data_IF_212579484423
#
_entry.id   IF_212579484423
#
_cell.length_a   1.000
_cell.length_b   1.000
_cell.length_c   1.000
_cell.angle_alpha   90.00
_cell.angle_beta   90.00
_cell.angle_gamma   90.00
#
_symmetry.space_group_name_H-M   'P 1'
#
loop_
_entity.id
_entity.type
_entity.pdbx_description
1 polymer ?
#
# COMPACT_ATOMS: atom_id res chain seq x y z
N UNK A 1 28.50 -13.20 2.47
CA UNK A 1 29.27 -12.44 1.58
C UNK A 1 29.08 -11.41 0.67
N UNK A 2 29.50 -10.62 0.60
CA UNK A 2 29.63 -9.75 -0.64
C UNK A 2 31.17 -9.76 -1.05
N UNK A 3 31.41 -9.96 -2.12
CA UNK A 3 32.44 -9.82 -3.59
C UNK A 3 32.28 -8.87 -4.24
N UNK A 4 33.31 -8.26 -4.94
CA UNK A 4 33.34 -7.26 -5.73
C UNK A 4 34.81 -7.47 -6.62
N UNK A 5 34.41 -8.11 -8.21
CA UNK A 5 35.45 -8.04 -8.77
C UNK A 5 35.15 -7.42 -10.28
N UNK A 6 36.33 -6.10 -10.29
CA UNK A 6 36.16 -5.16 -11.22
C UNK A 6 37.33 -4.75 -12.13
N UNK A 7 37.10 -4.41 -13.27
CA UNK A 7 38.63 -4.13 -13.98
C UNK A 7 38.10 -2.85 -15.23
N UNK A 8 39.20 -2.38 -15.12
CA UNK A 8 38.84 -0.64 -16.05
C UNK A 8 38.32 -0.67 -17.62
N UNK A 9 37.33 -0.06 -17.36
CA UNK A 9 36.87 -0.10 -19.23
C UNK A 9 35.91 -1.32 -19.30
N UNK A 10 35.88 -2.63 -18.54
CA UNK A 10 35.94 -3.83 -18.89
C UNK A 10 33.82 -4.09 -17.85
N UNK A 11 34.32 -3.37 -16.66
CA UNK A 11 32.85 -3.82 -15.97
C UNK A 11 33.29 -4.02 -14.30
N UNK A 12 32.64 -4.44 -13.83
CA UNK A 12 31.94 -4.74 -12.44
C UNK A 12 31.35 -6.21 -12.45
N UNK A 13 31.81 -7.02 -11.66
CA UNK A 13 30.90 -8.40 -10.99
C UNK A 13 30.59 -7.61 -9.48
N UNK A 14 29.02 -7.76 -9.04
CA UNK A 14 29.13 -8.45 -7.61
C UNK A 14 28.38 -9.31 -7.24
N UNK A 15 29.18 -10.54 -6.44
CA UNK A 15 28.65 -11.55 -5.94
C UNK A 15 28.09 -11.41 -4.51
N UNK A 16 26.75 -11.82 -4.34
CA UNK A 16 26.16 -11.82 -3.11
C UNK A 16 25.85 -13.58 -2.69
N UNK A 17 26.66 -14.02 -1.46
CA UNK A 17 26.23 -15.05 -1.04
C UNK A 17 25.32 -14.88 0.28
N UNK A 18 24.40 -15.91 0.28
CA UNK A 18 23.20 -15.85 1.19
C UNK A 18 23.03 -17.10 1.72
N UNK A 19 23.42 -17.47 2.96
CA UNK A 19 23.17 -18.28 3.56
C UNK A 19 21.88 -18.23 4.25
N UNK A 20 20.99 -19.29 4.09
CA UNK A 20 19.60 -19.09 4.74
C UNK A 20 19.09 -20.61 5.61
N UNK A 21 19.15 -20.97 6.57
CA UNK A 21 18.68 -22.09 7.13
C UNK A 21 17.16 -22.33 6.90
N UNK A 22 17.32 -23.44 6.29
CA UNK A 22 15.85 -24.06 6.15
C UNK A 22 15.32 -24.94 7.05
N UNK A 23 13.99 -23.60 7.28
CA UNK A 23 13.20 -24.57 8.47
C UNK A 23 12.74 -25.78 8.33
N UNK A 24 12.51 -27.16 8.60
CA UNK A 24 12.09 -28.18 8.51
C UNK A 24 10.66 -28.41 8.75
N UNK A 25 10.63 -27.80 9.74
CA UNK A 25 9.05 -27.54 10.51
C UNK A 25 7.84 -26.96 10.39
N UNK A 26 7.77 -27.17 9.00
CA UNK A 26 6.00 -27.20 8.55
C UNK A 26 5.59 -28.88 8.81
N UNK A 27 5.50 -29.18 9.92
CA UNK A 27 4.41 -30.08 9.91
C UNK A 27 3.22 -29.56 10.50
N UNK A 28 2.19 -29.78 9.55
CA UNK A 28 1.10 -29.53 10.18
C UNK A 28 0.46 -29.38 11.30
N UNK A 29 0.46 -28.05 12.62
CA UNK A 29 -0.81 -28.40 13.44
C UNK A 29 -1.74 -27.50 13.00
N UNK A 30 -2.38 -28.20 12.38
CA UNK A 30 -4.21 -27.80 12.70
C UNK A 30 -4.31 -27.99 13.84
N UNK A 31 -4.02 -26.99 14.54
CA UNK A 31 -4.99 -26.82 16.13
C UNK A 31 -4.27 -25.66 16.80
N UNK A 32 -4.64 -24.44 16.46
CA UNK A 32 -4.81 -23.61 17.30
C UNK A 32 -5.16 -22.63 16.59
N UNK A 33 -6.64 -22.44 16.55
CA UNK A 33 -7.29 -21.16 15.91
C UNK A 33 -7.24 -20.09 17.97
N UNK A 34 -6.39 -19.58 18.07
CA UNK A 34 -6.14 -18.71 19.25
C UNK A 34 -7.36 -17.50 18.32
N UNK A 35 -7.97 -16.86 18.96
CA UNK A 35 -8.96 -15.92 18.77
C UNK A 35 -8.64 -14.57 18.35
N UNK A 36 -8.48 -14.77 16.52
CA UNK A 36 -8.72 -13.55 16.02
C UNK A 36 -9.95 -12.59 16.14
N UNK A 37 -9.93 -11.63 17.11
CA UNK A 37 -10.85 -10.71 16.54
C UNK A 37 -12.36 -10.71 15.29
N UNK A 38 -13.07 -11.52 14.79
CA UNK A 38 -14.09 -11.28 13.86
C UNK A 38 -13.34 -11.25 12.87
N UNK A 39 -12.59 -11.99 11.51
CA UNK A 39 -12.09 -11.47 10.66
C UNK A 39 -13.04 -10.76 9.28
N UNK A 40 -12.98 -9.52 9.48
CA UNK A 40 -14.01 -9.10 8.56
C UNK A 40 -13.61 -9.01 7.10
N UNK A 41 -14.40 -9.82 6.38
CA UNK A 41 -14.39 -9.99 4.95
C UNK A 41 -13.65 -8.82 4.03
N UNK A 42 -12.72 -8.71 3.41
CA UNK A 42 -12.41 -7.64 2.57
C UNK A 42 -13.17 -7.73 1.10
N UNK A 43 -13.53 -9.11 1.15
CA UNK A 43 -14.31 -9.43 -0.07
C UNK A 43 -15.31 -8.49 -0.92
N UNK A 44 -15.21 -7.95 -1.96
CA UNK A 44 -15.88 -7.30 -2.98
C UNK A 44 -15.76 -5.83 -2.41
N UNK A 45 -14.92 -5.27 -1.40
CA UNK A 45 -14.52 -4.10 -1.29
C UNK A 45 -13.73 -3.41 -2.65
N UNK A 46 -13.82 -2.04 -2.37
CA UNK A 46 -13.48 -1.56 -3.53
C UNK A 46 -11.91 -0.26 -3.32
N UNK A 47 -10.60 -0.42 -4.13
CA UNK A 47 -9.47 0.05 -3.82
C UNK A 47 -9.32 0.87 -5.27
N UNK A 48 -8.83 1.74 -4.54
CA UNK A 48 -8.28 2.91 -5.71
C UNK A 48 -6.62 3.15 -5.23
N UNK A 49 -5.75 2.15 -5.98
CA UNK A 49 -4.05 1.50 -5.87
C UNK A 49 -3.81 2.43 -6.58
N UNK A 50 -2.67 3.63 -6.21
CA UNK A 50 -1.84 4.41 -6.96
C UNK A 50 -0.59 4.41 -6.90
N UNK A 51 0.42 4.14 -7.74
CA UNK A 51 2.06 4.04 -8.15
C UNK A 51 2.41 3.59 -9.18
N UNK A 52 3.63 4.34 -9.14
CA UNK A 52 3.94 5.03 -10.44
C UNK A 52 4.86 4.01 -11.14
N UNK A 53 5.57 2.67 -10.47
CA UNK A 53 6.30 1.90 -10.70
C UNK A 53 5.43 0.85 -10.77
N UNK A 54 5.91 0.27 -12.08
CA UNK A 54 4.87 -1.24 -12.60
C UNK A 54 5.02 -2.28 -11.99
N UNK A 55 6.57 -2.08 -11.29
CA UNK A 55 6.42 -3.74 -10.75
C UNK A 55 5.82 -3.23 -9.12
N UNK A 56 5.67 -1.83 -8.59
CA UNK A 56 5.41 -2.31 -7.38
C UNK A 56 4.28 -2.25 -7.34
N UNK A 57 3.17 -1.98 -8.18
CA UNK A 57 2.02 -1.87 -8.80
C UNK A 57 1.52 -3.38 -8.63
N UNK A 58 2.08 -3.60 -9.86
CA UNK A 58 2.37 -5.42 -9.84
C UNK A 58 2.02 -6.32 -8.59
N UNK A 59 3.06 -6.18 -7.84
CA UNK A 59 3.06 -6.40 -6.58
C UNK A 59 1.84 -5.99 -5.42
N UNK A 60 1.59 -5.18 -5.46
CA UNK A 60 0.21 -5.11 -4.89
C UNK A 60 -1.07 -4.69 -5.01
N UNK A 61 -1.23 -5.22 -6.55
CA UNK A 61 -2.25 -5.58 -7.19
C UNK A 61 -2.54 -6.93 -6.65
N UNK A 62 -1.37 -7.83 -7.17
CA UNK A 62 -1.43 -9.18 -6.50
C UNK A 62 -2.20 -9.38 -4.87
N UNK A 63 -1.23 -9.03 -4.40
CA UNK A 63 -1.54 -8.92 -2.68
C UNK A 63 -3.63 -8.70 -2.20
N UNK A 64 -3.66 -7.71 -2.87
CA UNK A 64 -5.33 -7.07 -3.02
C UNK A 64 -5.97 -8.17 -3.68
N UNK A 65 -6.09 -8.57 -4.56
CA UNK A 65 -6.45 -9.47 -5.38
C UNK A 65 -6.70 -10.82 -4.74
N UNK A 66 -5.27 -11.24 -4.06
CA UNK A 66 -5.42 -12.62 -3.13
C UNK A 66 -7.05 -12.31 -1.83
N UNK A 67 -6.81 -10.96 -1.33
CA UNK A 67 -8.11 -10.74 -0.44
C UNK A 67 -9.54 -10.27 -1.37
N UNK A 68 -9.43 -10.93 -2.05
CA UNK A 68 -10.83 -10.46 -2.92
C UNK A 68 -10.87 -9.35 -3.54
N UNK A 69 -10.48 -8.25 -3.67
CA UNK A 69 -10.93 -6.40 -3.32
C UNK A 69 -11.23 -6.53 -4.80
N UNK A 70 -11.74 -5.65 -5.00
CA UNK A 70 -12.02 -4.92 -6.47
C UNK A 70 -11.03 -3.65 -6.85
N UNK A 71 -10.27 -3.55 -7.73
CA UNK A 71 -9.16 -2.66 -7.92
C UNK A 71 -8.96 -2.05 -9.22
N UNK A 72 -8.87 -0.63 -8.29
CA UNK A 72 -8.67 0.29 -9.89
C UNK A 72 -7.26 0.98 -9.70
N UNK A 73 -6.40 0.64 -10.81
CA UNK A 73 -4.85 1.34 -10.82
C UNK A 73 -5.30 2.59 -11.54
N UNK A 74 -4.34 4.01 -11.02
CA UNK A 74 -3.90 4.84 -11.41
C UNK A 74 -2.08 5.26 -11.31
N UNK A 75 -1.12 5.85 -12.27
CA UNK A 75 0.15 5.87 -12.19
C UNK A 75 0.60 6.61 -11.49
N UNK A 76 -0.29 7.89 -10.93
CA UNK A 76 0.24 8.95 -10.34
C UNK A 76 -1.04 9.92 -9.54
N UNK A 77 -0.43 10.50 -9.08
CA UNK A 77 -1.81 11.32 -7.98
C UNK A 77 -2.92 12.34 -8.68
N UNK A 78 -2.15 12.68 -9.66
CA UNK A 78 -3.42 13.36 -10.79
C UNK A 78 -4.27 12.33 -11.62
N UNK A 79 -3.81 11.20 -12.17
CA UNK A 79 -4.88 10.48 -12.89
C UNK A 79 -5.71 10.10 -11.25
N UNK A 80 -5.09 9.56 -10.24
CA UNK A 80 -5.91 9.25 -9.40
C UNK A 80 -7.30 10.28 -8.49
N UNK A 81 -6.50 10.99 -8.66
CA UNK A 81 -7.47 12.64 -8.31
C UNK A 81 -8.98 12.57 -9.70
N UNK A 82 -8.15 12.83 -10.49
CA UNK A 82 -9.27 12.32 -11.94
C UNK A 82 -10.13 10.92 -12.02
N UNK A 83 -9.52 9.90 -11.64
CA UNK A 83 -10.67 8.67 -11.21
C UNK A 83 -11.54 8.90 -10.56
N UNK A 84 -10.98 9.23 -8.77
CA UNK A 84 -12.45 9.42 -7.71
C UNK A 84 -13.30 10.63 -8.34
N UNK A 85 -12.91 11.61 -8.75
CA UNK A 85 -13.33 12.79 -9.26
C UNK A 85 -14.67 12.81 -9.85
N UNK A 86 -14.47 11.52 -10.65
CA UNK A 86 -15.52 10.94 -11.69
C UNK A 86 -16.17 9.70 -11.78
N UNK A 87 -15.76 9.26 -10.29
CA UNK A 87 -16.50 7.59 -9.62
C UNK A 87 -18.05 8.15 -8.75
N UNK A 88 -18.65 7.22 -8.83
CA UNK A 88 -19.69 7.43 -8.28
C UNK A 88 -19.54 7.95 -6.84
N UNK A 89 -20.61 8.34 -6.09
CA UNK A 89 -20.55 8.73 -4.71
C UNK A 89 -20.23 7.32 -3.96
N UNK A 90 -19.40 7.29 -2.90
CA UNK A 90 -18.76 5.96 -2.44
C UNK A 90 -18.47 4.65 -3.25
N UNK A 91 -17.88 5.07 -4.20
CA UNK A 91 -17.77 3.77 -4.73
C UNK A 91 -16.28 3.20 -4.39
N UNK A 92 -15.44 3.89 -3.71
CA UNK A 92 -14.25 3.20 -3.50
C UNK A 92 -14.02 3.56 -2.09
N UNK A 93 -13.88 2.40 -0.99
CA UNK A 93 -14.03 1.87 0.29
C UNK A 93 -12.48 2.55 0.88
N UNK A 94 -11.44 2.43 0.31
CA UNK A 94 -10.05 2.61 0.55
C UNK A 94 -8.88 3.16 -0.73
N UNK A 95 -8.06 4.36 -0.38
CA UNK A 95 -7.36 4.56 -1.73
C UNK A 95 -6.13 4.28 -0.68
N UNK A 96 -5.48 3.21 -2.10
CA UNK A 96 -3.65 2.77 -0.97
C UNK A 96 -2.67 3.98 -2.11
N UNK A 97 -2.19 4.48 -1.26
CA UNK A 97 -1.43 6.22 -2.27
C UNK A 97 0.05 5.62 -1.94
N UNK A 98 0.70 5.72 -2.88
CA UNK A 98 2.24 6.12 -3.12
C UNK A 98 2.61 7.63 -2.48
N UNK A 99 3.20 7.80 -1.68
CA UNK A 99 3.59 8.95 -1.56
C UNK A 99 4.61 10.15 -2.81
N UNK A 100 5.81 9.25 -3.22
CA UNK A 100 6.98 9.71 -3.93
C UNK A 100 6.52 8.96 -5.26
N UNK A 101 5.73 10.41 -6.27
CA UNK A 101 5.46 9.93 -7.80
C UNK A 101 5.83 11.10 -8.36
N UNK A 102 6.09 10.52 -9.66
CA UNK A 102 6.15 11.91 -10.70
C UNK A 102 4.75 12.75 -11.29
N UNK A 103 4.66 13.74 -11.54
CA UNK A 103 3.64 14.56 -11.55
C UNK A 103 2.47 15.24 -10.63
N UNK A 104 2.13 14.43 -9.75
CA UNK A 104 1.96 14.97 -8.50
C UNK A 104 1.77 13.77 -7.87
N UNK A 105 2.48 13.93 -6.80
CA UNK A 105 2.63 13.32 -5.44
C UNK A 105 1.78 13.13 -4.80
N UNK A 106 1.91 11.70 -3.49
CA UNK A 106 0.48 11.45 -2.74
C UNK A 106 0.41 12.54 -1.99
N UNK A 107 1.06 13.03 -1.35
CA UNK A 107 0.85 14.19 -0.62
C UNK A 107 -0.51 15.58 -1.31
N UNK A 108 0.09 16.15 -2.62
CA UNK A 108 -0.86 17.04 -3.36
C UNK A 108 -1.65 16.28 -3.75
N UNK A 109 -2.23 14.65 -4.09
CA UNK A 109 -2.81 14.22 -4.57
C UNK A 109 -4.42 13.83 -3.21
N UNK A 110 -3.69 14.03 -2.02
CA UNK A 110 -4.32 13.57 -1.20
C UNK A 110 -5.30 15.20 -0.41
N UNK A 111 -4.36 15.94 -0.72
CA UNK A 111 -5.03 17.38 -0.27
C UNK A 111 -5.79 17.44 -1.51
N UNK A 112 -5.43 17.49 -2.47
CA UNK A 112 -6.72 17.71 -3.52
C UNK A 112 -7.76 17.24 -3.16
N UNK A 113 -7.47 15.59 -3.08
CA UNK A 113 -9.12 14.84 -2.93
C UNK A 113 -9.50 15.40 -2.26
N UNK A 114 -8.91 15.62 -0.83
CA UNK A 114 -9.82 16.69 0.38
C UNK A 114 -10.64 17.88 0.42
N UNK A 115 -10.16 18.84 -1.22
CA UNK A 115 -10.66 19.63 -1.31
C UNK A 115 -11.77 19.85 -2.35
N UNK A 116 -12.40 18.40 -2.71
CA UNK A 116 -13.24 18.30 -3.64
C UNK A 116 -14.90 18.40 -2.48
N UNK A 117 -15.39 19.09 -3.46
CA UNK A 117 -17.19 19.33 -3.10
C UNK A 117 -17.62 17.62 -3.23
N UNK A 118 -17.50 17.05 -2.35
CA UNK A 118 -17.71 15.54 -1.98
C UNK A 118 -17.94 14.86 -0.69
N UNK A 119 -19.03 13.99 0.03
CA UNK A 119 -19.07 14.03 1.43
C UNK A 119 -18.27 13.31 1.44
N UNK A 120 -18.10 11.80 0.61
CA UNK A 120 -16.83 10.74 0.60
C UNK A 120 -15.57 11.15 0.35
N UNK A 121 -15.14 12.07 -0.01
CA UNK A 121 -14.45 13.01 -0.78
C UNK A 121 -13.11 13.28 1.16
N UNK A 122 -14.27 13.55 2.08
CA UNK A 122 -14.31 14.04 3.19
C UNK A 122 -13.65 12.71 4.61
N UNK A 123 -13.91 11.27 4.26
CA UNK A 123 -14.35 10.61 4.74
C UNK A 123 -12.63 9.39 4.28
N UNK A 124 -12.92 9.21 3.43
CA UNK A 124 -12.68 7.98 2.49
C UNK A 124 -11.12 7.67 2.92
N UNK A 125 -10.96 6.55 3.53
CA UNK A 125 -9.28 6.34 4.13
C UNK A 125 -8.03 6.09 2.96
N UNK A 126 -7.20 6.91 3.53
CA UNK A 126 -6.24 7.25 2.79
C UNK A 126 -4.97 6.64 3.41
N UNK A 127 -4.61 5.35 2.65
CA UNK A 127 -3.46 4.53 3.31
C UNK A 127 -2.19 5.15 2.30
N UNK A 128 -1.02 5.99 3.21
CA UNK A 128 -0.09 6.25 2.39
C UNK A 128 0.98 4.70 2.06
N UNK A 129 1.86 4.87 1.23
CA UNK A 129 2.75 3.72 0.75
C UNK A 129 4.30 4.60 0.79
N UNK A 130 5.17 4.47 1.77
CA UNK A 130 6.15 5.08 1.84
C UNK A 130 7.24 4.34 1.81
N UNK A 131 8.54 4.89 1.37
CA UNK A 131 9.90 4.07 1.09
C UNK A 131 10.33 4.10 2.34
N UNK A 132 10.21 4.84 3.50
CA UNK A 132 10.74 5.52 5.05
C UNK A 132 9.64 5.55 6.11
N UNK A 133 9.87 4.91 7.01
CA UNK A 133 8.93 5.25 8.38
C UNK A 133 9.60 5.89 9.06
N UNK A 134 9.90 7.21 8.78
CA UNK A 134 10.24 7.95 9.75
C UNK A 134 9.14 8.58 10.33
N UNK A 135 9.43 8.93 11.77
CA UNK A 135 8.37 9.83 12.01
C UNK A 135 7.77 11.35 11.56
N UNK A 136 8.87 11.79 11.02
CA UNK A 136 8.69 13.22 9.90
C UNK A 136 7.51 12.63 8.66
N UNK A 137 8.10 12.35 7.88
CA UNK A 137 7.23 11.10 6.67
C UNK A 137 5.88 10.86 7.00
N UNK A 138 6.01 10.46 7.94
CA UNK A 138 4.39 10.07 8.53
C UNK A 138 3.75 11.33 9.33
N UNK A 139 4.65 12.05 9.59
CA UNK A 139 3.46 14.04 10.42
C UNK A 139 3.50 13.84 9.25
N UNK A 140 4.12 14.02 7.78
CA UNK A 140 3.61 14.78 6.48
C UNK A 140 2.53 14.24 5.89
N UNK A 141 2.44 12.56 5.63
CA UNK A 141 1.21 11.94 5.25
C UNK A 141 -0.04 12.38 6.33
N UNK A 142 -0.45 12.67 7.66
CA UNK A 142 -1.40 12.85 8.49
C UNK A 142 -1.88 14.16 8.43
N UNK A 143 -0.69 15.28 8.07
CA UNK A 143 -0.53 16.70 7.92
C UNK A 143 -1.39 16.91 6.43
N UNK A 144 -1.16 15.64 5.29
CA UNK A 144 -1.86 16.13 4.50
C UNK A 144 -3.01 15.93 4.10
N UNK A 145 -3.90 14.51 5.27
CA UNK A 145 -5.27 14.64 5.69
C UNK A 145 -5.38 12.57 5.32
N UNK A 146 -3.88 12.11 5.31
CA UNK A 146 -3.82 10.34 5.08
C UNK A 146 -4.36 9.85 6.72
N UNK A 147 -4.83 8.87 6.66
CA UNK A 147 -5.11 8.32 8.00
C UNK A 147 -4.42 6.96 8.46
N UNK A 148 -3.50 6.49 7.41
CA UNK A 148 -2.43 5.78 8.09
C UNK A 148 -1.50 5.51 6.87
N UNK A 149 -0.34 4.40 7.42
CA UNK A 149 0.66 4.44 6.53
C UNK A 149 1.55 3.31 6.40
N UNK A 150 2.22 2.91 5.63
CA UNK A 150 2.71 1.40 5.43
C UNK A 150 4.22 1.59 4.63
N UNK A 151 4.87 1.34 5.09
CA UNK A 151 6.79 1.26 4.62
C UNK A 151 7.17 0.03 3.48
N UNK A 152 7.39 0.46 2.36
CA UNK A 152 7.43 -0.42 1.60
C UNK A 152 8.76 -1.19 1.63
N UNK A 153 9.35 -2.58 1.41
CA UNK A 153 7.88 -3.61 0.89
C UNK A 153 6.90 -3.59 1.36
N UNK A 154 6.06 -3.84 0.71
CA UNK A 154 4.37 -4.22 1.28
C UNK A 154 4.93 -5.53 1.95
N UNK A 155 4.42 -5.61 2.85
CA UNK A 155 3.67 -6.73 4.01
C UNK A 155 2.24 -7.32 3.73
N UNK A 156 2.23 -8.33 3.52
CA UNK A 156 0.51 -8.73 3.46
C UNK A 156 -0.14 -8.63 4.13
N UNK A 157 0.35 -9.01 5.36
CA UNK A 157 -0.62 -9.48 6.61
C UNK A 157 -0.82 -7.79 7.71
N UNK A 158 0.38 -6.94 7.02
CA UNK A 158 0.37 -5.29 7.90
C UNK A 158 -0.36 -4.87 6.66
N UNK A 159 -0.50 -4.66 5.89
CA UNK A 159 -1.79 -4.31 4.45
C UNK A 159 -3.41 -4.73 5.27
N UNK A 160 -3.42 -6.12 5.34
CA UNK A 160 -4.57 -6.48 5.80
C UNK A 160 -4.68 -5.81 6.72
N UNK A 161 -3.96 -5.41 8.22
CA UNK A 161 -4.30 -5.67 9.10
C UNK A 161 -4.31 -3.53 9.38
N UNK A 162 -3.78 -3.07 8.50
CA UNK A 162 -4.30 -1.57 8.01
C UNK A 162 -5.55 -1.78 7.87
N UNK A 163 -5.54 -2.15 6.34
CA UNK A 163 -7.10 -1.50 5.48
C UNK A 163 -8.39 -2.29 6.93
N UNK A 164 -8.48 -3.03 7.41
CA UNK A 164 -9.24 -3.62 8.14
C UNK A 164 -9.36 -2.31 9.66
N UNK A 165 -8.12 -1.75 10.03
CA UNK A 165 -8.04 -1.09 10.91
C UNK A 165 -9.14 0.56 10.47
N UNK A 166 -8.56 0.68 9.36
CA UNK A 166 -9.56 1.60 8.79
C UNK A 166 -10.59 2.39 8.59
N UNK A 167 -10.87 0.77 7.89
CA UNK A 167 -12.95 0.54 7.51
C UNK A 167 -13.45 0.28 8.54
N UNK A 168 -12.95 -0.10 9.63
CA UNK A 168 -13.41 -0.22 11.12
C UNK A 168 -13.95 1.34 11.86
N UNK A 169 -13.07 2.45 11.47
CA UNK A 169 -12.63 3.19 11.93
C UNK A 169 -14.13 4.24 11.34
N UNK A 170 -14.43 4.07 10.62
CA UNK A 170 -15.79 4.37 9.27
C UNK A 170 -16.81 3.86 10.21
N UNK A 171 -17.21 2.61 10.47
CA UNK A 171 -18.20 2.14 10.89
C UNK A 171 -19.01 2.64 12.59
N UNK A 172 -18.08 3.33 12.67
CA UNK A 172 -18.59 3.36 14.53
C UNK A 172 -18.42 5.76 14.41
#
# INVERSE_FOLDING_TARGET
TIELESEENVGSTFTVTVSFEIDHLVENNDSQKDSCPQSMDLSGKWVLLVEDNAINMEIAHAILEEEHLNITEAKNGKEALEIFQNSRMDEYDVIIMDVMMPVMDGLEATKAIRELEREDAKKIPIIAMTANAFEEDRKACLDAGMDEHIAKPIDIEKLRAVILSVLNKQEN
#
